data_IF_300880833533
#
_entry.id   IF_300880833533
#
_cell.length_a   1.000
_cell.length_b   1.000
_cell.length_c   1.000
_cell.angle_alpha   90.00
_cell.angle_beta   90.00
_cell.angle_gamma   90.00
#
_symmetry.space_group_name_H-M   'P 1'
#
loop_
_entity.id
_entity.type
_entity.pdbx_description
1 polymer ?
#
# COMPACT_ATOMS: atom_id res chain seq x y z
N UNK A 1 8.13 28.93 28.35
CA UNK A 1 7.94 28.23 27.07
C UNK A 1 6.25 28.62 26.73
N UNK A 2 5.35 29.28 26.21
CA UNK A 2 3.75 29.27 25.98
C UNK A 2 3.40 27.82 25.83
N UNK A 3 2.00 27.64 26.30
CA UNK A 3 1.43 26.19 26.17
C UNK A 3 1.49 26.09 24.54
N UNK A 4 1.83 25.24 23.99
CA UNK A 4 1.49 24.53 22.56
C UNK A 4 -0.14 25.15 22.38
N UNK A 5 -0.90 25.61 21.69
CA UNK A 5 -2.51 26.07 20.99
C UNK A 5 -2.44 24.57 20.63
N UNK A 6 -3.42 23.53 21.28
CA UNK A 6 -4.24 22.27 21.37
C UNK A 6 -4.56 22.29 19.68
N UNK A 7 -4.01 21.27 18.89
CA UNK A 7 -4.39 21.45 17.28
C UNK A 7 -5.37 21.08 17.63
N UNK A 8 -6.08 21.77 16.77
CA UNK A 8 -7.76 21.15 16.89
C UNK A 8 -7.98 20.36 15.74
N UNK A 9 -8.61 18.51 16.71
CA UNK A 9 -8.53 17.56 16.47
C UNK A 9 -9.17 17.52 14.82
N UNK A 10 -8.40 16.75 13.69
CA UNK A 10 -8.73 16.26 12.33
C UNK A 10 -10.31 15.66 12.73
N UNK A 11 -11.34 16.10 12.17
CA UNK A 11 -12.38 15.57 11.89
C UNK A 11 -12.72 14.34 12.37
N UNK A 12 -13.78 13.61 12.98
CA UNK A 12 -13.88 12.42 13.00
C UNK A 12 -14.28 11.81 11.66
N UNK A 13 -13.43 10.83 10.90
CA UNK A 13 -13.79 10.41 9.48
C UNK A 13 -13.02 11.04 8.66
N UNK A 14 -12.20 11.93 8.83
CA UNK A 14 -10.92 12.23 8.00
C UNK A 14 -10.12 11.43 7.62
N UNK A 15 -9.63 10.50 8.22
CA UNK A 15 -8.17 9.96 8.08
C UNK A 15 -8.59 8.80 6.69
N UNK A 16 -7.85 8.76 5.60
CA UNK A 16 -7.67 7.55 4.68
C UNK A 16 -6.49 6.91 4.68
N UNK A 17 -6.67 5.40 5.00
CA UNK A 17 -5.83 4.43 4.72
C UNK A 17 -5.27 3.60 3.40
N UNK A 18 -3.83 4.42 2.73
CA UNK A 18 -3.57 4.18 1.47
C UNK A 18 -3.01 2.67 1.46
N UNK A 19 -2.81 1.75 2.65
CA UNK A 19 -2.22 0.68 2.34
C UNK A 19 -3.16 -0.36 3.67
N UNK A 20 -3.87 -1.45 2.89
CA UNK A 20 -4.27 -2.05 4.03
C UNK A 20 -4.41 -3.33 2.91
N UNK A 21 -4.49 -4.42 3.84
CA UNK A 21 -5.03 -6.22 3.14
C UNK A 21 -5.66 -6.71 3.48
N UNK A 22 -6.27 -7.36 2.28
CA UNK A 22 -6.97 -8.44 2.48
C UNK A 22 -6.87 -9.54 2.19
N UNK A 23 -7.03 -10.35 3.62
CA UNK A 23 -6.76 -11.79 3.40
C UNK A 23 -7.74 -12.79 4.50
N UNK A 24 -8.47 -13.29 3.20
CA UNK A 24 -9.80 -14.04 3.78
C UNK A 24 -9.28 -15.68 3.53
N UNK A 25 -10.31 -16.85 4.21
CA UNK A 25 -9.33 -17.78 3.60
C UNK A 25 -10.12 -18.17 2.24
N UNK A 26 -10.80 -18.15 1.63
CA UNK A 26 -11.46 -17.83 0.39
C UNK A 26 -10.37 -17.27 -0.48
N UNK A 27 -10.16 -16.36 -0.13
CA UNK A 27 -9.16 -15.44 -1.08
C UNK A 27 -7.79 -16.22 -1.18
N UNK A 28 -6.87 -16.93 -0.23
CA UNK A 28 -5.53 -17.13 0.09
C UNK A 28 -6.31 -18.64 -0.28
N UNK A 29 -7.13 -19.50 -0.84
CA UNK A 29 -7.26 -20.40 -0.77
C UNK A 29 -6.98 -20.61 -2.81
N UNK A 30 -7.08 -19.23 -3.47
CA UNK A 30 -6.65 -19.27 -4.88
C UNK A 30 -5.11 -18.78 -4.72
N UNK A 31 -5.07 -18.08 -3.63
CA UNK A 31 -3.46 -18.16 -3.82
C UNK A 31 -2.87 -19.07 -3.47
N UNK A 32 -2.98 -20.64 -2.44
CA UNK A 32 -2.37 -21.29 -2.62
C UNK A 32 -2.43 -22.61 -3.72
N UNK A 33 -3.23 -22.16 -4.50
CA UNK A 33 -3.49 -23.28 -5.84
C UNK A 33 -2.86 -22.98 -6.72
N UNK A 34 -1.81 -21.66 -6.91
CA UNK A 34 -0.66 -21.54 -7.76
C UNK A 34 0.39 -22.88 -7.49
N UNK A 35 0.89 -23.23 -8.72
CA UNK A 35 2.02 -24.45 -8.80
C UNK A 35 3.19 -24.35 -7.81
N UNK A 36 3.39 -23.10 -7.51
CA UNK A 36 4.89 -22.50 -7.09
C UNK A 36 4.73 -22.59 -5.11
N UNK A 37 3.84 -22.43 -5.19
CA UNK A 37 3.23 -22.19 -3.89
C UNK A 37 3.47 -23.54 -3.16
N UNK A 38 5.21 -23.41 -1.97
CA UNK A 38 5.16 -24.02 -1.04
C UNK A 38 4.39 -24.92 -0.30
N UNK A 39 4.02 -26.27 -0.47
CA UNK A 39 3.32 -27.32 0.89
C UNK A 39 2.84 -27.36 1.70
N UNK A 40 3.90 -26.21 2.89
CA UNK A 40 3.81 -26.09 4.08
C UNK A 40 2.31 -24.82 4.38
N UNK A 41 2.30 -23.74 2.97
CA UNK A 41 1.69 -22.69 3.31
C UNK A 41 0.29 -23.42 2.62
N UNK A 42 0.46 -24.37 1.23
CA UNK A 42 -0.95 -24.63 1.30
C UNK A 42 -1.77 -25.50 2.28
N UNK A 43 -0.97 -26.33 3.37
CA UNK A 43 -1.48 -27.04 4.04
C UNK A 43 -2.25 -26.16 5.30
N UNK A 44 -1.22 -25.20 5.40
CA UNK A 44 -1.91 -23.99 6.53
C UNK A 44 -3.19 -23.28 6.49
N UNK A 45 -3.08 -22.46 4.85
CA UNK A 45 -3.94 -21.97 4.40
C UNK A 45 -5.69 -22.87 5.00
N UNK A 46 -5.26 -23.98 3.97
CA UNK A 46 -6.72 -25.03 4.30
C UNK A 46 -6.66 -25.34 5.26
N UNK A 47 -6.05 -25.12 6.68
CA UNK A 47 -6.33 -24.76 8.04
C UNK A 47 -6.96 -24.00 8.80
N UNK A 48 -7.16 -22.87 8.03
CA UNK A 48 -7.39 -21.60 8.00
C UNK A 48 -6.35 -20.31 8.87
N UNK A 49 -5.19 -20.91 8.88
CA UNK A 49 -4.02 -20.62 9.09
C UNK A 49 -3.38 -19.44 8.04
N UNK A 50 -2.82 -18.49 8.47
CA UNK A 50 -1.80 -17.84 7.70
C UNK A 50 -0.88 -17.16 8.67
N UNK A 51 0.42 -16.81 7.98
CA UNK A 51 1.63 -15.90 8.85
C UNK A 51 2.82 -17.09 8.98
N UNK A 52 3.98 -16.93 8.84
CA UNK A 52 5.25 -17.43 9.10
C UNK A 52 5.04 -19.11 9.88
N UNK A 53 4.43 -18.58 11.20
CA UNK A 53 4.51 -19.61 12.06
C UNK A 53 2.97 -20.11 12.01
N UNK A 54 2.01 -19.95 11.30
CA UNK A 54 0.33 -20.07 11.60
C UNK A 54 -0.64 -19.68 12.05
N UNK A 55 0.08 -18.30 13.21
CA UNK A 55 -0.36 -17.60 14.07
C UNK A 55 -1.17 -16.82 14.00
N UNK A 56 -1.69 -16.70 12.59
CA UNK A 56 -3.46 -15.53 12.29
C UNK A 56 -4.40 -16.78 11.82
N UNK A 57 -5.41 -16.39 11.94
CA UNK A 57 -6.55 -17.02 11.62
C UNK A 57 -6.87 -16.44 10.05
N UNK A 58 -7.85 -16.92 9.53
CA UNK A 58 -7.58 -16.38 7.76
C UNK A 58 -9.60 -16.24 8.23
N UNK A 59 -9.76 -15.03 8.48
CA UNK A 59 -11.73 -15.22 8.30
C UNK A 59 -12.33 -15.90 7.22
N UNK A 60 -13.08 -16.71 7.32
CA UNK A 60 -13.79 -17.53 7.27
C UNK A 60 -15.17 -17.03 6.54
N UNK A 61 -15.24 -16.27 5.66
CA UNK A 61 -16.76 -14.86 5.22
C UNK A 61 -16.94 -14.88 4.22
N UNK A 62 -17.95 -14.70 3.61
CA UNK A 62 -18.31 -14.07 1.78
C UNK A 62 -17.36 -12.90 1.61
N UNK A 63 -17.41 -12.57 0.77
CA UNK A 63 -16.96 -11.39 -0.11
C UNK A 63 -17.96 -9.80 0.46
N UNK A 64 -19.30 -10.11 0.95
CA UNK A 64 -19.94 -9.28 1.37
C UNK A 64 -19.62 -9.47 3.31
N UNK A 65 -19.80 -10.16 3.69
CA UNK A 65 -19.74 -10.50 5.03
C UNK A 65 -18.64 -9.63 5.48
N UNK A 66 -17.49 -9.86 4.75
CA UNK A 66 -15.86 -9.42 5.09
C UNK A 66 -15.88 -7.70 4.77
N UNK A 67 -16.57 -7.59 3.83
CA UNK A 67 -16.71 -6.10 4.06
C UNK A 67 -17.52 -5.44 4.53
N UNK A 68 -18.75 -5.94 5.13
CA UNK A 68 -19.54 -5.20 6.35
C UNK A 68 -18.56 -5.26 7.59
N UNK A 69 -17.71 -6.27 8.02
CA UNK A 69 -16.95 -6.40 9.05
C UNK A 69 -15.88 -5.10 8.92
N UNK A 70 -15.38 -5.41 7.53
CA UNK A 70 -13.76 -4.61 7.82
C UNK A 70 -14.18 -2.86 7.94
N UNK A 71 -15.36 -2.69 7.42
CA UNK A 71 -15.64 -1.19 7.37
C UNK A 71 -16.26 -0.76 8.98
N UNK A 72 -16.70 -1.84 9.46
CA UNK A 72 -17.04 -1.82 10.97
C UNK A 72 -16.18 -1.17 11.66
N UNK A 73 -14.80 -1.78 11.16
CA UNK A 73 -13.34 -2.25 11.64
C UNK A 73 -12.66 -0.26 11.87
N UNK A 74 -12.66 -0.12 10.59
CA UNK A 74 -12.34 1.10 10.23
C UNK A 74 -13.19 2.18 10.61
N UNK A 75 -14.02 2.48 10.60
CA UNK A 75 -15.31 3.31 11.07
C UNK A 75 -15.02 3.65 12.52
N UNK A 76 -14.91 2.61 13.21
CA UNK A 76 -14.30 2.64 14.75
C UNK A 76 -13.06 2.51 14.91
N UNK A 77 -12.23 2.89 14.24
CA UNK A 77 -10.91 3.35 14.25
C UNK A 77 -10.91 5.05 13.83
N UNK A 78 -11.85 5.81 13.25
CA UNK A 78 -11.91 6.99 12.86
C UNK A 78 -11.65 6.94 11.28
N UNK A 79 -11.66 5.95 10.68
CA UNK A 79 -10.63 6.04 9.63
C UNK A 79 -11.88 5.98 8.20
N UNK A 80 -12.01 6.82 7.16
CA UNK A 80 -13.23 6.94 6.65
C UNK A 80 -13.47 6.49 5.05
N UNK A 81 -12.37 6.02 4.97
CA UNK A 81 -11.77 5.00 3.71
C UNK A 81 -10.50 4.50 3.74
N UNK A 82 -9.97 3.15 2.85
CA UNK A 82 -8.90 2.33 3.43
C UNK A 82 -8.92 1.86 1.62
N UNK A 83 -7.56 1.47 1.19
CA UNK A 83 -6.96 1.46 -0.03
C UNK A 83 -6.66 -0.14 0.26
N UNK A 84 -7.69 -1.19 -0.45
CA UNK A 84 -6.84 -2.31 -0.38
C UNK A 84 -5.58 -2.56 -1.53
N UNK A 85 -4.67 -3.35 -1.04
CA UNK A 85 -4.00 -3.17 -1.43
C UNK A 85 -3.51 -5.18 -2.50
N UNK A 86 -4.04 -5.60 -3.54
CA UNK A 86 -4.56 -6.46 -4.22
C UNK A 86 -3.12 -7.24 -3.59
N UNK A 87 -3.34 -8.99 -3.31
CA UNK A 87 -2.23 -9.75 -3.04
C UNK A 87 -2.34 -10.68 -4.44
N UNK A 88 -3.30 -10.62 -5.41
CA UNK A 88 -3.67 -11.68 -6.44
C UNK A 88 -3.96 -10.89 -7.08
N UNK A 89 -3.67 -11.47 -8.71
CA UNK A 89 -4.22 -10.71 -9.89
C UNK A 89 -5.84 -11.65 -10.13
N UNK A 90 -6.89 -10.84 -11.01
CA UNK A 90 -7.80 -11.14 -11.48
C UNK A 90 -8.44 -11.73 -10.36
N UNK A 91 -8.67 -11.47 -8.87
CA UNK A 91 -9.65 -11.83 -8.21
C UNK A 91 -11.31 -12.01 -8.21
N UNK A 92 -12.09 -12.59 -8.36
CA UNK A 92 -13.51 -12.35 -8.19
C UNK A 92 -13.92 -11.41 -6.54
N UNK A 93 -13.44 -12.30 -5.76
CA UNK A 93 -13.64 -12.11 -4.41
C UNK A 93 -13.24 -10.59 -3.64
N UNK A 94 -11.63 -10.01 -4.17
CA UNK A 94 -11.26 -8.57 -4.00
C UNK A 94 -12.66 -7.71 -4.81
N UNK A 95 -12.85 -7.95 -6.33
CA UNK A 95 -13.87 -7.42 -6.70
C UNK A 95 -15.42 -6.69 -5.44
N UNK A 96 -15.31 -8.16 -5.56
CA UNK A 96 -17.19 -8.56 -4.92
C UNK A 96 -16.82 -7.85 -3.77
N UNK A 97 -15.60 -7.97 -2.80
CA UNK A 97 -15.51 -7.25 -1.22
C UNK A 97 -15.72 -5.67 -2.05
N UNK A 98 -15.08 -5.06 -2.92
CA UNK A 98 -14.63 -3.29 -3.00
C UNK A 98 -16.29 -3.30 -3.20
N UNK A 99 -16.85 -3.88 -4.17
CA UNK A 99 -18.45 -3.59 -4.71
C UNK A 99 -19.23 -3.13 -3.31
N UNK A 100 -19.43 -4.58 -2.70
CA UNK A 100 -19.65 -4.16 -1.45
C UNK A 100 -19.69 -3.36 0.03
N UNK A 101 -18.09 -3.12 -0.07
CA UNK A 101 -17.49 -1.81 1.03
C UNK A 101 -18.14 -0.36 0.36
N UNK A 102 -19.47 -0.07 -1.01
CA UNK A 102 -19.54 0.86 -1.17
C UNK A 102 -19.06 2.15 -1.00
N UNK A 103 -18.09 2.06 -1.89
CA UNK A 103 -16.99 3.44 -1.50
C UNK A 103 -16.34 3.74 0.46
N UNK A 104 -16.36 2.99 0.93
CA UNK A 104 -15.64 2.93 2.19
C UNK A 104 -14.12 2.38 2.06
N UNK A 105 -13.78 1.63 1.10
CA UNK A 105 -13.18 0.66 0.55
C UNK A 105 -12.86 0.39 -0.46
N UNK A 106 -11.30 1.03 -1.40
CA UNK A 106 -11.46 1.08 -2.57
C UNK A 106 -10.38 -0.11 -3.10
N UNK A 107 -9.74 -0.28 -4.48
CA UNK A 107 -8.78 -1.30 -4.77
C UNK A 107 -8.08 -0.91 -5.57
N UNK A 108 -6.50 -1.14 -5.35
CA UNK A 108 -5.32 -0.96 -6.34
C UNK A 108 -5.43 -2.49 -6.64
N UNK A 109 -5.63 -3.19 -8.05
CA UNK A 109 -5.24 -3.97 -8.66
C UNK A 109 -3.61 -4.81 -8.38
N UNK A 110 -3.47 -6.28 -9.13
CA UNK A 110 -2.57 -6.65 -8.70
C UNK A 110 -2.24 -7.40 -10.41
N UNK A 111 -1.01 -7.35 -10.26
CA UNK A 111 -0.48 -7.49 -12.19
C UNK A 111 1.09 -7.72 -12.13
N UNK A 112 1.23 -8.87 -13.14
CA UNK A 112 3.22 -8.87 -13.27
C UNK A 112 2.90 -8.58 -14.30
N UNK A 113 4.12 -7.41 -14.53
CA UNK A 113 3.85 -6.82 -15.71
C UNK A 113 4.83 -7.23 -16.60
N UNK A 114 5.39 -8.21 -16.33
CA UNK A 114 5.70 -8.74 -17.44
C UNK A 114 5.40 -9.67 -18.23
N UNK A 115 3.62 -10.04 -17.82
CA UNK A 115 2.55 -10.58 -18.44
C UNK A 115 2.74 -9.78 -19.74
N UNK A 116 2.88 -10.71 -20.96
CA UNK A 116 2.21 -10.30 -22.36
C UNK A 116 0.65 -9.68 -22.03
N UNK A 117 -0.12 -10.66 -21.24
CA UNK A 117 -2.00 -10.48 -20.76
C UNK A 117 -1.78 -8.92 -19.90
N UNK A 118 -0.62 -8.49 -19.42
CA UNK A 118 -0.54 -7.38 -18.05
C UNK A 118 -1.69 -6.27 -18.69
N UNK A 119 -1.18 -5.81 -19.95
CA UNK A 119 -2.62 -4.61 -20.25
C UNK A 119 -3.82 -4.71 -20.43
N UNK A 120 -3.84 -5.58 -21.21
CA UNK A 120 -5.39 -5.98 -21.19
C UNK A 120 -6.05 -6.39 -19.80
N UNK A 121 -5.46 -6.96 -19.09
CA UNK A 121 -5.75 -7.38 -17.39
C UNK A 121 -5.98 -5.61 -16.46
N UNK A 122 -4.86 -4.72 -16.70
CA UNK A 122 -4.96 -4.03 -16.62
C UNK A 122 -6.36 -2.42 -16.47
N UNK A 123 -6.56 -3.00 -18.19
CA UNK A 123 -7.49 -2.12 -18.52
C UNK A 123 -8.90 -2.39 -18.13
N UNK A 124 -8.87 -3.66 -17.99
CA UNK A 124 -9.99 -4.38 -17.41
C UNK A 124 -10.17 -4.02 -15.91
N UNK A 125 -9.45 -4.18 -15.30
CA UNK A 125 -9.57 -4.24 -13.57
C UNK A 125 -9.67 -2.95 -13.17
N UNK A 126 -9.37 -1.90 -13.97
CA UNK A 126 -9.29 0.08 -14.34
C UNK A 126 -11.25 -0.01 -14.68
N UNK A 127 -11.63 -0.58 -15.61
CA UNK A 127 -13.03 -0.43 -16.24
C UNK A 127 -14.26 -1.08 -15.22
N UNK A 128 -13.50 -2.05 -14.34
CA UNK A 128 -14.62 -2.74 -13.17
C UNK A 128 -13.65 -1.92 -11.89
N UNK A 129 -13.67 -0.67 -11.67
CA UNK A 129 -13.45 -0.17 -10.72
C UNK A 129 -11.99 0.15 -9.56
N UNK A 130 -11.14 -0.82 -9.86
CA UNK A 130 -9.72 -0.66 -8.92
C UNK A 130 -9.10 1.19 -9.36
N UNK A 131 -9.03 1.69 -8.53
CA UNK A 131 -8.21 2.81 -8.38
C UNK A 131 -6.74 2.92 -8.66
N UNK A 132 -6.06 2.18 -9.39
CA UNK A 132 -4.89 1.96 -10.03
C UNK A 132 -4.17 0.39 -9.13
N UNK A 133 -2.76 -0.13 -9.41
CA UNK A 133 -2.24 -0.99 -9.32
C UNK A 133 -1.15 -1.27 -7.93
N UNK A 134 -0.85 -2.29 -7.49
CA UNK A 134 -0.10 -2.65 -6.33
C UNK A 134 0.91 -3.63 -7.32
N UNK A 135 2.41 -3.24 -6.97
CA UNK A 135 3.12 -4.12 -7.98
C UNK A 135 3.99 -4.29 -6.58
N UNK A 136 4.43 -6.14 -6.51
CA UNK A 136 5.45 -6.86 -5.60
C UNK A 136 6.44 -7.23 -6.27
N UNK A 137 7.85 -6.44 -6.75
CA UNK A 137 9.31 -6.68 -7.01
C UNK A 137 9.75 -7.73 -6.41
N UNK A 138 9.64 -7.96 -5.02
CA UNK A 138 10.48 -8.32 -4.20
C UNK A 138 10.26 -9.77 -3.91
N UNK A 139 8.65 -9.82 -3.83
CA UNK A 139 7.66 -11.13 -3.74
C UNK A 139 7.78 -11.57 -4.59
N UNK A 140 7.39 -11.53 -6.48
CA UNK A 140 7.56 -11.50 -7.31
C UNK A 140 9.11 -11.99 -8.37
N UNK A 141 10.11 -11.69 -7.37
CA UNK A 141 11.71 -12.01 -7.94
C UNK A 141 11.44 -11.35 -9.64
N UNK A 142 11.58 -9.89 -9.74
CA UNK A 142 11.75 -9.32 -11.13
C UNK A 142 11.94 -7.71 -10.70
N UNK A 143 13.00 -7.22 -11.53
CA UNK A 143 13.21 -5.46 -11.93
C UNK A 143 12.27 -5.65 -12.41
N UNK A 144 11.31 -4.13 -12.16
CA UNK A 144 10.70 -3.22 -13.33
C UNK A 144 11.27 -2.28 -14.05
N UNK A 145 12.97 -2.31 -14.16
CA UNK A 145 13.68 -2.23 -15.22
C UNK A 145 13.55 -3.13 -16.46
N UNK A 146 12.75 -3.85 -16.66
CA UNK A 146 13.41 -5.12 -17.12
C UNK A 146 11.88 -4.59 -18.76
N UNK A 147 12.78 -5.25 -19.81
CA UNK A 147 12.08 -4.73 -20.99
C UNK A 147 10.72 -5.14 -21.19
N UNK A 148 10.81 -6.30 -20.62
CA UNK A 148 9.03 -7.46 -20.61
C UNK A 148 8.54 -6.32 -19.99
N UNK A 149 8.39 -5.59 -18.88
CA UNK A 149 7.56 -4.35 -18.04
C UNK A 149 7.05 -3.30 -18.86
N UNK A 150 7.78 -2.98 -19.92
CA UNK A 150 7.41 -1.47 -20.89
C UNK A 150 6.15 -1.69 -21.18
N UNK A 151 5.30 -2.68 -21.80
CA UNK A 151 4.08 -2.45 -22.19
C UNK A 151 2.98 -2.10 -21.39
N UNK A 152 2.95 -2.76 -20.28
CA UNK A 152 2.52 -2.44 -19.03
C UNK A 152 2.61 -0.76 -18.69
N UNK A 153 4.06 -0.33 -18.24
CA UNK A 153 3.56 0.89 -17.95
C UNK A 153 3.36 2.07 -18.97
N UNK A 154 3.30 1.33 -20.43
CA UNK A 154 2.52 2.13 -21.41
C UNK A 154 1.28 2.58 -21.01
N UNK A 155 0.18 1.08 -20.73
CA UNK A 155 -0.93 0.88 -20.66
C UNK A 155 -1.21 1.47 -19.55
N UNK A 156 -0.36 1.60 -18.23
CA UNK A 156 -0.42 2.50 -17.27
C UNK A 156 -0.34 4.17 -17.12
N UNK A 157 0.10 4.45 -18.36
CA UNK A 157 0.38 5.51 -18.09
C UNK A 157 -0.51 6.45 -19.28
N UNK A 158 -1.48 5.59 -19.83
CA UNK A 158 -2.64 5.87 -21.30
C UNK A 158 -4.07 6.04 -19.59
N UNK A 159 -4.03 5.54 -18.84
CA UNK A 159 -5.32 4.50 -17.89
C UNK A 159 -5.02 5.79 -16.91
N UNK A 160 -3.71 6.47 -16.61
CA UNK A 160 -3.14 7.34 -15.93
C UNK A 160 -3.63 6.03 -14.04
N UNK A 161 -3.31 4.97 -14.39
CA UNK A 161 -2.71 4.17 -13.17
C UNK A 161 -1.63 4.35 -12.05
N UNK A 162 -2.15 5.16 -11.52
CA UNK A 162 -1.15 5.06 -10.60
C UNK A 162 -0.74 3.77 -9.84
N UNK A 163 0.47 3.44 -8.98
CA UNK A 163 0.59 2.42 -8.28
C UNK A 163 1.68 2.55 -6.83
N UNK A 164 1.13 1.58 -6.11
CA UNK A 164 2.10 1.55 -4.99
C UNK A 164 3.12 0.07 -4.81
N UNK A 165 4.12 0.00 -4.88
CA UNK A 165 5.18 -1.17 -5.12
C UNK A 165 5.62 -1.26 -3.97
N UNK A 166 5.69 -2.50 -3.50
CA UNK A 166 6.83 -3.06 -2.09
C UNK A 166 8.04 -3.36 -2.47
N UNK A 167 8.80 -2.17 -1.84
CA UNK A 167 10.39 -2.44 -1.80
C UNK A 167 10.71 -2.84 -0.85
N UNK A 168 12.11 -3.14 -0.49
CA UNK A 168 12.62 -3.12 1.10
C UNK A 168 11.94 -4.86 0.98
N UNK A 169 12.40 -4.79 2.81
CA UNK A 169 12.57 -6.24 3.24
C UNK A 169 10.89 -6.53 3.59
N UNK A 170 11.07 -7.93 3.26
CA UNK A 170 9.28 -8.90 3.08
C UNK A 170 9.70 -9.90 3.61
N UNK A 171 7.92 -9.74 4.57
CA UNK A 171 7.86 -11.39 5.22
C UNK A 171 7.69 -12.18 4.53
N UNK A 172 7.56 -12.46 3.46
CA UNK A 172 7.15 -13.49 1.94
C UNK A 172 8.01 -14.37 2.38
N UNK A 173 8.05 -15.64 3.26
CA UNK A 173 9.07 -16.39 2.56
C UNK A 173 9.55 -16.46 1.29
N UNK A 174 8.61 -16.50 -0.13
CA UNK A 174 9.41 -16.54 -1.39
C UNK A 174 9.85 -15.21 -1.94
N UNK A 175 10.09 -14.52 -1.27
CA UNK A 175 10.98 -12.92 -1.47
C UNK A 175 12.23 -12.93 -1.82
N UNK A 176 13.05 -12.62 -2.40
CA UNK A 176 13.89 -12.08 -3.04
C UNK A 176 15.16 -10.78 -2.72
N UNK A 177 15.44 -10.10 -1.52
CA UNK A 177 16.04 -9.16 -1.69
C UNK A 177 16.52 -8.58 -2.68
N UNK A 178 17.58 -9.65 -3.93
CA UNK A 178 17.83 -8.50 -4.84
C UNK A 178 17.48 -7.90 -5.51
N UNK A 179 16.45 -8.24 -5.49
CA UNK A 179 14.84 -7.03 -5.95
C UNK A 179 14.25 -5.93 -5.18
N UNK A 180 14.88 -5.71 -3.42
CA UNK A 180 14.56 -4.79 -2.92
C UNK A 180 14.69 -3.53 -3.09
N UNK A 181 16.32 -3.51 -3.94
CA UNK A 181 16.43 -1.80 -3.98
C UNK A 181 15.29 -1.03 -4.65
N UNK A 182 14.77 0.47 -4.64
CA UNK A 182 13.82 1.00 -4.88
C UNK A 182 14.49 2.09 -6.18
N UNK A 183 16.00 1.82 -6.07
CA UNK A 183 16.89 2.32 -7.17
C UNK A 183 16.79 1.73 -8.43
N UNK A 184 16.22 0.60 -9.00
CA UNK A 184 15.28 -0.20 -9.69
C UNK A 184 14.11 0.73 -10.47
N UNK A 185 13.65 1.42 -9.71
CA UNK A 185 12.73 2.36 -10.48
C UNK A 185 13.26 3.45 -11.64
N UNK A 186 14.42 3.90 -11.37
CA UNK A 186 14.48 5.10 -11.61
C UNK A 186 14.20 5.31 -13.05
N UNK A 187 14.96 4.69 -14.12
CA UNK A 187 14.80 4.63 -15.25
C UNK A 187 13.30 4.60 -15.68
N UNK A 188 12.27 3.89 -15.15
CA UNK A 188 10.70 3.83 -15.18
C UNK A 188 10.02 5.01 -14.53
N UNK A 189 10.30 5.35 -13.43
CA UNK A 189 9.80 6.71 -12.80
C UNK A 189 10.09 8.24 -14.49
N UNK A 190 11.84 8.42 -14.86
CA UNK A 190 12.05 9.34 -15.43
C UNK A 190 11.66 8.77 -16.96
N UNK A 191 10.91 8.07 -17.16
CA UNK A 191 10.49 7.70 -18.70
C UNK A 191 9.12 7.91 -19.14
N UNK A 192 8.38 7.98 -17.58
CA UNK A 192 6.89 7.96 -17.33
C UNK A 192 6.10 8.72 -16.39
N UNK A 193 6.61 10.16 -16.56
CA UNK A 193 6.98 11.64 -15.21
C UNK A 193 5.11 11.43 -15.09
N UNK A 194 4.39 11.30 -15.94
CA UNK A 194 2.77 11.85 -15.16
C UNK A 194 2.36 10.31 -14.01
N UNK A 195 3.10 9.57 -14.59
CA UNK A 195 2.89 8.22 -13.37
C UNK A 195 3.24 8.77 -11.87
N UNK A 196 2.24 8.31 -10.89
CA UNK A 196 3.08 8.54 -9.59
C UNK A 196 2.89 7.20 -9.15
N UNK A 197 4.48 7.14 -8.13
CA UNK A 197 4.71 5.64 -8.17
C UNK A 197 5.04 6.28 -6.81
N UNK A 198 4.30 5.27 -5.64
CA UNK A 198 4.30 5.17 -4.63
C UNK A 198 5.01 4.24 -4.00
N UNK A 199 6.06 4.45 -3.25
CA UNK A 199 7.14 3.36 -2.65
C UNK A 199 6.56 2.85 -0.92
N UNK A 200 6.20 1.61 -0.80
CA UNK A 200 5.54 1.27 0.20
C UNK A 200 6.57 1.29 1.42
N UNK A 201 6.00 1.49 2.66
CA UNK A 201 6.52 1.35 3.84
C UNK A 201 8.25 1.91 3.91
N UNK A 202 8.29 3.50 3.43
CA UNK A 202 9.19 4.20 3.55
C UNK A 202 10.24 3.98 3.01
N UNK A 203 10.54 2.41 1.98
CA UNK A 203 11.30 1.46 1.80
C UNK A 203 11.60 0.95 2.35
N UNK A 204 11.60 0.53 4.02
CA UNK A 204 11.40 -0.63 4.25
C UNK A 204 12.93 -0.96 4.24
N UNK A 205 13.87 -0.25 5.17
CA UNK A 205 14.67 -0.50 4.92
C UNK A 205 16.26 -0.10 3.76
N UNK A 206 15.22 0.38 3.00
CA UNK A 206 15.86 1.27 1.88
C UNK A 206 15.70 2.72 1.78
N UNK A 207 15.63 3.32 3.19
CA UNK A 207 15.51 4.57 3.14
C UNK A 207 16.39 5.67 2.12
N UNK A 208 17.41 5.34 2.62
CA UNK A 208 18.58 5.53 1.90
C UNK A 208 18.28 6.35 0.20
N UNK A 209 17.77 5.28 -0.39
CA UNK A 209 17.52 4.05 -1.66
C UNK A 209 16.01 5.51 -2.15
N UNK A 210 15.32 5.80 -1.59
CA UNK A 210 13.98 6.65 -1.68
C UNK A 210 14.24 8.04 -1.46
N UNK A 211 15.27 8.59 -0.76
CA UNK A 211 15.39 9.68 -0.47
C UNK A 211 16.82 10.43 -2.13
N UNK A 212 17.36 8.72 -2.28
CA UNK A 212 18.08 9.33 -3.42
C UNK A 212 17.37 9.47 -4.86
N UNK A 213 16.22 8.43 -4.98
CA UNK A 213 15.66 8.21 -6.10
C UNK A 213 14.35 9.60 -6.06
N UNK A 214 13.81 10.01 -4.95
CA UNK A 214 13.63 11.12 -5.28
C UNK A 214 13.72 12.42 -5.65
N UNK A 215 14.94 12.78 -5.53
CA UNK A 215 15.75 14.49 -5.52
C UNK A 215 16.03 13.72 -7.02
N UNK A 216 15.62 12.83 -7.56
CA UNK A 216 15.56 12.69 -9.25
C UNK A 216 14.80 12.83 -9.19
N UNK A 217 13.63 11.90 -9.25
CA UNK A 217 12.24 11.43 -9.87
C UNK A 217 11.14 12.01 -8.91
N UNK A 218 10.40 13.36 -9.21
CA UNK A 218 9.49 14.34 -8.71
C UNK A 218 7.63 13.55 -8.43
N UNK A 219 7.90 12.36 -9.60
CA UNK A 219 6.98 11.72 -9.39
C UNK A 219 6.66 10.39 -8.28
N UNK A 220 8.12 10.57 -7.59
CA UNK A 220 8.24 9.48 -6.30
C UNK A 220 7.40 9.70 -5.28
N UNK A 221 6.70 9.16 -4.55
CA UNK A 221 6.15 8.94 -3.53
C UNK A 221 6.42 7.91 -2.61
N UNK A 222 6.14 8.02 -0.73
CA UNK A 222 6.23 7.12 -0.14
C UNK A 222 4.57 6.91 0.47
N UNK A 223 4.65 5.51 0.99
CA UNK A 223 3.09 5.28 2.15
C UNK A 223 4.29 5.31 3.11
N UNK A 224 3.54 5.50 4.38
CA UNK A 224 3.83 5.25 6.28
C UNK A 224 3.75 3.90 6.79
N UNK A 225 3.07 3.35 5.72
CA UNK A 225 2.57 1.94 6.30
C UNK A 225 4.04 1.13 6.86
N UNK A 226 3.84 0.17 7.52
CA UNK A 226 4.55 -0.92 8.39
C UNK A 226 5.77 -0.31 8.83
N UNK A 227 6.28 0.98 9.25
CA UNK A 227 7.09 1.83 9.10
C UNK A 227 7.81 1.40 10.94
N UNK A 228 7.29 0.27 11.44
CA UNK A 228 7.04 0.33 13.04
C UNK A 228 8.22 -1.11 13.02
N UNK A 229 8.37 -1.27 11.78
CA UNK A 229 9.33 -2.94 12.12
C UNK A 229 10.50 -3.30 11.70
N UNK A 230 10.88 -1.94 10.72
CA UNK A 230 12.54 -2.14 9.71
C UNK A 230 12.90 -1.02 10.58
N UNK A 231 12.61 -0.09 11.33
CA UNK A 231 13.73 0.68 11.69
C UNK A 231 14.49 0.27 13.20
N UNK A 232 14.06 -0.76 13.97
CA UNK A 232 15.02 -1.97 14.39
C UNK A 232 16.35 -2.40 13.82
N UNK A 233 16.49 -2.71 12.29
CA UNK A 233 17.69 -3.04 11.47
C UNK A 233 18.65 -1.94 11.31
N UNK A 234 18.31 -0.66 11.59
CA UNK A 234 19.56 0.70 11.26
C UNK A 234 20.41 0.69 12.47
N UNK A 235 21.74 0.45 11.79
CA UNK A 235 23.02 0.68 13.09
C UNK A 235 23.50 2.11 12.50
N UNK A 236 23.22 2.86 13.43
CA UNK A 236 22.44 3.14 14.71
C UNK A 236 20.48 2.68 14.43
N UNK A 237 20.19 2.22 15.76
CA UNK A 237 18.45 2.42 15.23
C UNK A 237 17.89 3.84 15.02
N UNK A 238 17.10 3.91 14.17
CA UNK A 238 16.13 5.20 13.29
C UNK A 238 15.07 4.92 14.33
N UNK A 239 14.41 6.48 14.88
CA UNK A 239 13.40 6.95 15.67
C UNK A 239 12.15 7.23 14.58
N UNK A 240 10.78 7.32 15.12
CA UNK A 240 10.10 7.49 13.77
C UNK A 240 9.89 8.67 13.38
N UNK A 241 10.05 9.54 14.11
CA UNK A 241 10.53 11.35 13.58
C UNK A 241 11.44 11.53 12.95
N UNK A 242 12.95 10.28 13.01
CA UNK A 242 13.71 11.43 12.01
C UNK A 242 13.62 10.26 10.81
N UNK A 243 12.99 9.08 10.43
CA UNK A 243 12.87 8.73 9.44
C UNK A 243 11.54 9.55 8.10
N UNK A 244 10.43 10.31 9.37
CA UNK A 244 9.88 11.49 8.90
C UNK A 244 10.36 12.57 8.34
N UNK A 245 11.27 12.98 9.60
CA UNK A 245 11.65 14.38 9.01
C UNK A 245 13.14 14.04 7.88
N UNK A 246 13.21 13.01 7.81
CA UNK A 246 13.90 12.80 6.48
C UNK A 246 13.44 12.88 4.88
N UNK A 247 11.99 12.33 5.17
CA UNK A 247 11.29 11.61 4.02
C UNK A 247 10.65 13.66 4.07
N UNK A 248 10.02 14.08 4.78
CA UNK A 248 9.61 15.36 4.38
C UNK A 248 10.53 16.72 4.22
N UNK A 249 11.73 16.40 4.34
CA UNK A 249 12.47 17.18 3.97
C UNK A 249 12.90 17.28 2.14
N UNK A 250 13.42 15.65 2.17
CA UNK A 250 13.24 15.59 0.33
C UNK A 250 12.26 15.31 -0.36
N UNK A 251 10.87 15.10 0.10
CA UNK A 251 9.88 14.97 -0.75
C UNK A 251 8.80 15.97 -0.41
N UNK A 252 8.62 16.68 0.74
CA UNK A 252 7.50 17.71 0.86
C UNK A 252 6.16 16.67 1.53
N UNK A 253 5.14 17.15 2.47
CA UNK A 253 4.35 17.13 2.33
C UNK A 253 2.86 16.27 1.47
N UNK A 254 3.34 16.88 0.30
CA UNK A 254 2.50 16.57 -0.82
C UNK A 254 3.03 14.90 -1.34
N UNK A 255 4.08 14.16 -1.05
CA UNK A 255 4.41 12.57 -1.63
C UNK A 255 4.39 11.97 -0.75
N UNK A 256 4.37 12.04 0.36
CA UNK A 256 3.79 11.41 1.42
C UNK A 256 2.12 10.91 1.89
N UNK A 257 1.96 9.98 2.10
CA UNK A 257 0.57 8.99 2.04
C UNK A 257 0.79 8.09 3.49
N UNK A 258 -0.27 8.44 4.43
CA UNK A 258 -0.83 7.96 5.34
C UNK A 258 -1.29 6.08 4.97
N UNK A 259 -0.43 5.14 5.62
CA UNK A 259 -1.24 3.53 5.48
C UNK A 259 -0.66 3.22 7.18
N UNK A 260 -1.22 2.00 7.39
CA UNK A 260 -1.49 1.21 8.66
C UNK A 260 -0.25 0.03 8.08
N UNK A 261 -0.28 -0.96 6.66
CA UNK A 261 -0.62 -2.26 6.43
C UNK A 261 -1.30 -2.91 7.74
N UNK A 262 -2.79 -2.55 8.05
CA UNK A 262 -3.86 -3.50 8.30
C UNK A 262 -3.82 -4.27 7.49
N UNK A 263 -4.15 -5.96 7.96
CA UNK A 263 -4.87 -7.07 7.20
C UNK A 263 -6.00 -7.18 7.81
N UNK A 264 -7.11 -8.25 7.34
CA UNK A 264 -8.41 -8.85 8.07
C UNK A 264 -8.31 -9.56 8.81
N UNK A 265 -6.97 -10.44 8.85
CA UNK A 265 -6.00 -11.68 9.71
C UNK A 265 -6.48 -10.64 11.39
N UNK A 266 -6.08 -9.52 11.34
CA UNK A 266 -5.90 -9.09 12.86
C UNK A 266 -6.97 -7.99 13.06
N UNK A 267 -7.03 -6.86 14.52
CA UNK A 267 -7.19 -6.20 14.97
C UNK A 267 -7.17 -5.27 13.96
N UNK A 268 -7.86 -4.21 13.60
CA UNK A 268 -7.15 -3.20 12.12
C UNK A 268 -6.10 -2.08 13.27
N UNK A 269 -5.01 -1.43 12.95
CA UNK A 269 -4.14 -1.18 13.89
C UNK A 269 -4.11 0.04 13.52
N UNK A 270 -5.26 0.66 14.57
CA UNK A 270 -5.51 2.21 15.02
C UNK A 270 -4.36 2.61 15.77
N UNK A 271 -3.69 2.12 16.21
CA UNK A 271 -2.53 2.33 17.47
C UNK A 271 -1.24 2.82 16.24
N UNK A 272 -1.41 2.62 14.92
CA UNK A 272 -0.43 3.29 14.10
C UNK A 272 -0.78 4.67 13.56
N UNK A 273 -1.60 4.84 13.55
CA UNK A 273 -2.33 5.99 13.36
C UNK A 273 -2.15 7.03 14.09
N UNK A 274 -2.29 6.69 15.26
CA UNK A 274 -2.13 7.52 16.97
C UNK A 274 -0.61 7.73 16.82
N UNK A 275 0.00 7.35 16.80
CA UNK A 275 1.43 6.70 16.90
C UNK A 275 1.68 7.95 16.03
N UNK A 276 1.65 8.04 14.47
CA UNK A 276 2.52 8.78 13.05
C UNK A 276 1.72 10.20 13.49
N UNK A 277 0.25 10.29 13.56
CA UNK A 277 -0.25 11.70 14.46
C UNK A 277 0.28 12.23 15.18
N UNK A 278 0.65 12.20 16.27
CA UNK A 278 1.70 12.33 17.61
C UNK A 278 2.83 12.86 17.50
N UNK A 279 3.25 11.64 16.50
CA UNK A 279 4.60 12.02 16.13
C UNK A 279 4.90 13.59 14.82
N UNK A 280 4.33 13.24 14.01
CA UNK A 280 4.09 15.20 13.36
C UNK A 280 3.59 16.03 14.22
N UNK A 281 2.47 15.72 15.09
CA UNK A 281 2.08 16.83 16.14
C UNK A 281 3.18 17.60 16.68
N UNK A 282 4.45 16.57 17.01
CA UNK A 282 5.43 16.45 17.95
C UNK A 282 6.92 17.39 16.91
N UNK A 283 6.75 16.87 15.68
CA UNK A 283 7.19 17.43 14.75
C UNK A 283 6.99 18.93 14.46
N UNK A 284 5.89 19.38 14.92
CA UNK A 284 5.12 20.77 14.76
C UNK A 284 4.51 20.80 13.00
N UNK A 285 4.64 19.78 12.19
CA UNK A 285 3.52 19.62 10.95
C UNK A 285 2.42 20.67 11.25
N UNK A 286 2.04 21.72 10.35
CA UNK A 286 0.98 22.42 9.99
C UNK A 286 -0.29 21.29 9.81
N UNK A 287 -1.62 22.01 10.38
CA UNK A 287 -2.97 21.11 10.22
C UNK A 287 -2.84 20.94 8.46
N UNK A 288 -2.54 22.06 7.70
CA UNK A 288 -2.18 21.65 6.06
C UNK A 288 -1.41 20.64 5.77
N UNK A 289 -0.41 20.51 6.40
CA UNK A 289 0.65 19.63 5.82
C UNK A 289 -0.07 17.90 6.23
N UNK A 290 -0.51 18.12 7.62
CA UNK A 290 -0.87 16.77 8.45
C UNK A 290 -2.22 16.26 7.52
N UNK A 291 -3.21 17.20 6.98
CA UNK A 291 -4.59 17.24 6.09
C UNK A 291 -3.75 16.43 4.82
N UNK A 292 -2.70 17.27 4.20
CA UNK A 292 -2.03 15.95 2.92
C UNK A 292 -1.74 14.71 3.52
N UNK A 293 -1.15 14.79 4.10
CA UNK A 293 -0.57 13.75 4.21
C UNK A 293 -1.49 12.19 5.00
N UNK A 294 -2.41 12.44 5.85
CA UNK A 294 -3.42 11.86 5.82
C UNK A 294 -4.67 11.36 5.36
N UNK A 295 -4.95 12.21 4.17
CA UNK A 295 -6.16 12.28 3.36
C UNK A 295 -5.71 12.47 1.93
N UNK A 296 -5.38 13.73 1.91
CA UNK A 296 -5.43 14.90 0.42
C UNK A 296 -4.84 13.68 -0.50
N UNK A 297 -3.42 13.39 -0.06
CA UNK A 297 -2.42 12.73 -1.41
C UNK A 297 -3.13 11.68 -1.44
N UNK A 298 -3.36 10.66 -1.00
CA UNK A 298 -4.32 9.33 -1.21
C UNK A 298 -5.37 9.66 -1.96
N UNK A 299 -5.95 10.50 -1.86
CA UNK A 299 -7.71 10.90 -2.44
C UNK A 299 -7.43 11.37 -3.79
N UNK A 300 -6.21 12.19 -3.93
CA UNK A 300 -6.42 13.10 -5.05
C UNK A 300 -5.05 11.88 -5.96
N UNK A 301 -4.11 11.29 -5.76
CA UNK A 301 -3.56 10.37 -6.09
C UNK A 301 -4.10 9.34 -6.70
N UNK A 302 -5.32 8.84 -6.27
CA UNK A 302 -6.17 7.32 -6.56
C UNK A 302 -7.42 7.69 -7.32
N UNK A 303 -7.52 9.29 -7.23
CA UNK A 303 -9.02 9.60 -7.93
C UNK A 303 -10.58 9.13 -6.65
N UNK A 304 -10.61 9.15 -5.31
CA UNK A 304 -11.14 8.40 -4.70
C UNK A 304 -12.60 8.73 -4.28
N UNK A 305 -12.46 10.15 -4.66
CA UNK A 305 -13.77 10.97 -4.32
C UNK A 305 -14.23 11.31 -5.96
N UNK A 306 -13.68 10.82 -7.08
CA UNK A 306 -13.83 11.04 -8.46
C UNK A 306 -14.93 9.48 -8.62
N UNK A 307 -16.33 9.72 -9.96
CA UNK A 307 -16.45 8.18 -10.41
C UNK A 307 -15.87 7.67 -10.69
N UNK A 308 -15.93 6.77 -10.95
CA UNK A 308 -15.34 5.58 -11.60
C UNK A 308 -15.80 5.88 -13.07
N UNK A 309 -14.56 5.88 -13.67
CA UNK A 309 -14.66 6.19 -14.92
C UNK A 309 -15.63 5.48 -15.86
N UNK A 310 -16.24 5.75 -16.89
CA UNK A 310 -17.31 4.79 -18.02
C UNK A 310 -16.65 4.27 -18.48
#
# INVERSE_FOLDING_TARGET
>A
MPPLAAAAPTRPGDVIDAHVHLFTKQLMMEFVARPETPERFKRAVKEGKWGRRGEQTLPDLSAEECAAWYVGRINAADVAKALIVSVLPDSQYTRDFITAANGHVHGLCNVDPRDPGAPELLAREMAVGFRGVKLYPVNRCYHLSDPACRPFFEAANELKANMIIHYGVTVDPTGDLRYADPLDLSPIARDFPDLQFVIAHCGAGWLDSVLRLSYQCKNVCVDTSGTNNWMDYYVPKMELSEVFERLLTALGPERVLFGTDSGTTAPYRAWIRFMQQRTFEEMGLSAGDRDLVLRGNVSRMFRLDEPLLP
#
